data_IF_997385678319
#
_entry.id   IF_997385678319
#
_cell.length_a   1.000
_cell.length_b   1.000
_cell.length_c   1.000
_cell.angle_alpha   90.00
_cell.angle_beta   90.00
_cell.angle_gamma   90.00
#
_symmetry.space_group_name_H-M   'P 1'
#
loop_
_entity.id
_entity.type
_entity.pdbx_description
1 polymer ?
#
# COMPACT_ATOMS: atom_id res chain seq x y z
N UNK A 1 -8.22 -37.65 -64.14
CA UNK A 1 -8.57 -37.99 -62.85
C UNK A 1 -7.43 -37.29 -61.87
N UNK A 2 -7.59 -35.69 -61.15
CA UNK A 2 -6.89 -34.84 -60.42
C UNK A 2 -6.88 -35.03 -59.78
N UNK A 3 -6.25 -35.17 -58.09
CA UNK A 3 -6.77 -34.97 -56.66
C UNK A 3 -6.12 -34.07 -56.64
N UNK A 4 -6.70 -32.67 -56.27
CA UNK A 4 -6.49 -31.68 -55.27
C UNK A 4 -6.51 -31.80 -53.84
N UNK A 5 -4.77 -31.93 -53.62
CA UNK A 5 -4.47 -32.08 -52.10
C UNK A 5 -4.66 -30.20 -51.26
N UNK A 6 -5.79 -30.23 -50.17
CA UNK A 6 -6.10 -29.15 -49.56
C UNK A 6 -5.04 -28.98 -48.58
N UNK A 7 -4.08 -28.14 -48.76
CA UNK A 7 -3.55 -27.62 -47.54
C UNK A 7 -3.97 -26.58 -46.37
N UNK A 8 -4.49 -26.87 -45.83
CA UNK A 8 -4.82 -26.66 -44.62
C UNK A 8 -4.09 -25.78 -43.59
N UNK A 9 -3.70 -23.99 -43.56
CA UNK A 9 -3.03 -23.61 -42.97
C UNK A 9 -3.49 -23.27 -41.55
N UNK A 10 -3.06 -23.89 -40.64
CA UNK A 10 -3.60 -23.70 -39.27
C UNK A 10 -3.04 -22.41 -38.35
N UNK A 11 -3.20 -21.13 -38.88
CA UNK A 11 -3.10 -20.18 -37.83
C UNK A 11 -3.23 -19.98 -36.45
N UNK A 12 -2.52 -20.78 -35.49
CA UNK A 12 -2.37 -19.90 -34.16
C UNK A 12 -1.97 -19.05 -34.19
N UNK A 13 -2.99 -18.02 -33.99
CA UNK A 13 -2.98 -17.22 -33.08
C UNK A 13 -2.53 -17.21 -31.03
N UNK A 14 -1.57 -17.33 -31.27
CA UNK A 14 -0.21 -17.00 -30.16
C UNK A 14 -1.52 -15.39 -29.33
N UNK A 15 -2.65 -16.06 -28.47
CA UNK A 15 -3.00 -14.97 -27.72
C UNK A 15 -1.73 -14.94 -26.60
N UNK A 16 -0.98 -13.96 -27.00
CA UNK A 16 0.38 -13.35 -25.60
C UNK A 16 -0.83 -12.78 -24.82
N UNK A 17 -0.83 -13.66 -23.34
CA UNK A 17 -1.19 -12.79 -22.33
C UNK A 17 -0.35 -11.77 -21.75
N UNK A 18 -1.15 -10.32 -21.71
CA UNK A 18 -0.35 -9.24 -21.33
C UNK A 18 0.32 -9.45 -20.04
N UNK A 19 1.44 -9.29 -20.16
CA UNK A 19 2.53 -9.25 -19.10
C UNK A 19 2.25 -8.18 -18.10
N UNK A 20 1.28 -8.51 -16.87
CA UNK A 20 0.76 -7.12 -15.97
C UNK A 20 2.50 -6.44 -15.98
N UNK A 21 2.40 -5.51 -16.05
CA UNK A 21 3.44 -4.71 -15.28
C UNK A 21 4.19 -4.72 -13.93
N UNK A 22 4.91 -5.09 -13.43
CA UNK A 22 5.51 -5.05 -12.05
C UNK A 22 5.31 -3.67 -11.80
N UNK A 23 4.61 -3.49 -9.75
CA UNK A 23 3.94 -1.96 -9.64
C UNK A 23 5.54 -1.08 -10.05
N UNK A 24 6.84 -1.26 -9.42
CA UNK A 24 7.75 -0.80 -9.59
C UNK A 24 8.72 -0.78 -10.48
N UNK A 25 7.83 -1.39 -12.24
CA UNK A 25 8.56 -1.13 -13.32
C UNK A 25 8.40 0.04 -13.72
N UNK A 26 9.42 0.73 -14.59
CA UNK A 26 9.48 1.88 -15.09
C UNK A 26 9.38 3.33 -13.91
N UNK A 27 9.40 2.93 -12.71
CA UNK A 27 9.27 3.86 -11.41
C UNK A 27 10.46 4.77 -11.82
N UNK A 28 10.19 5.87 -11.15
CA UNK A 28 11.21 6.92 -11.33
C UNK A 28 10.89 7.86 -9.98
N UNK A 29 12.24 7.87 -9.45
CA UNK A 29 12.25 9.24 -8.16
C UNK A 29 11.83 10.51 -8.77
N UNK A 30 11.09 11.11 -8.35
CA UNK A 30 10.68 12.74 -8.53
C UNK A 30 9.41 12.31 -9.40
N UNK A 31 8.92 11.14 -9.48
CA UNK A 31 7.09 11.29 -10.17
C UNK A 31 6.36 11.13 -9.29
N UNK A 32 5.57 11.40 -9.67
CA UNK A 32 3.77 11.12 -8.61
C UNK A 32 4.14 9.63 -8.51
N UNK A 33 4.65 9.37 -7.49
CA UNK A 33 4.41 7.77 -7.16
C UNK A 33 3.78 7.23 -6.52
N UNK A 34 2.54 7.85 -6.08
CA UNK A 34 1.10 6.83 -5.76
C UNK A 34 0.10 6.75 -7.16
N UNK A 35 0.47 7.61 -8.23
CA UNK A 35 -0.80 7.98 -9.19
C UNK A 35 0.07 6.47 -10.21
N UNK A 36 2.02 6.81 -9.99
CA UNK A 36 2.30 5.80 -11.09
C UNK A 36 2.24 4.26 -10.26
N UNK A 37 1.80 4.01 -9.04
CA UNK A 37 1.29 2.74 -8.69
C UNK A 37 -0.09 2.43 -9.02
N UNK A 38 -1.13 3.08 -8.40
CA UNK A 38 -2.11 2.75 -8.92
C UNK A 38 -2.51 1.84 -10.24
N UNK A 39 -3.70 0.83 -10.26
CA UNK A 39 -3.75 -0.33 -11.32
C UNK A 39 -2.60 -0.92 -11.40
N UNK A 40 -1.55 -0.76 -11.22
CA UNK A 40 0.31 -1.92 -11.35
C UNK A 40 -0.56 -2.90 -10.87
N UNK A 41 0.03 -4.47 -11.08
CA UNK A 41 0.25 -5.57 -10.12
C UNK A 41 1.29 -5.38 -8.97
N UNK A 42 0.46 -5.82 -7.62
CA UNK A 42 1.89 -5.51 -6.43
C UNK A 42 2.84 -7.02 -7.17
N UNK A 43 3.75 -6.98 -6.16
CA UNK A 43 5.09 -7.98 -6.39
C UNK A 43 4.55 -8.85 -5.68
N UNK A 44 4.10 -10.50 -6.20
CA UNK A 44 4.10 -11.73 -6.18
C UNK A 44 5.11 -11.91 -4.95
N UNK A 45 6.71 -11.84 -5.68
CA UNK A 45 7.72 -12.43 -5.30
C UNK A 45 8.09 -11.93 -3.75
N UNK A 46 9.25 -12.79 -3.28
CA UNK A 46 9.86 -12.54 -1.99
C UNK A 46 10.17 -11.23 -1.86
N UNK A 47 10.08 -10.63 -0.67
CA UNK A 47 10.22 -9.01 -0.73
C UNK A 47 11.75 -8.59 -0.82
N UNK A 48 13.02 -9.40 -0.52
CA UNK A 48 14.09 -9.73 -0.29
C UNK A 48 14.41 -9.55 -2.35
N UNK A 49 14.05 -9.93 -2.83
CA UNK A 49 14.01 -10.31 -4.66
C UNK A 49 13.37 -8.84 -5.08
N UNK A 50 12.65 -8.18 -4.76
CA UNK A 50 11.96 -7.04 -5.19
C UNK A 50 12.88 -5.88 -4.69
N UNK A 51 13.01 -5.84 -3.51
CA UNK A 51 13.95 -4.63 -2.68
C UNK A 51 15.58 -4.76 -4.02
N UNK A 52 15.95 -6.08 -4.23
CA UNK A 52 17.86 -5.97 -4.85
C UNK A 52 16.80 -6.00 -5.94
N UNK A 53 16.02 -6.24 -6.86
CA UNK A 53 15.67 -5.73 -8.28
C UNK A 53 15.26 -4.50 -8.46
N UNK A 54 15.20 -3.69 -7.33
CA UNK A 54 14.47 -2.44 -7.41
C UNK A 54 15.19 -1.14 -6.45
N UNK A 55 16.72 -2.03 -6.58
CA UNK A 55 17.71 -1.07 -5.44
C UNK A 55 17.87 0.40 -5.94
N UNK A 56 17.95 0.78 -7.58
CA UNK A 56 18.22 1.89 -7.79
C UNK A 56 16.97 2.91 -7.32
N UNK A 57 16.03 2.57 -6.80
CA UNK A 57 14.67 3.20 -5.97
C UNK A 57 14.85 3.12 -3.97
N UNK A 58 16.11 2.81 -3.93
CA UNK A 58 15.96 2.31 -2.37
C UNK A 58 14.93 1.98 -1.71
N UNK A 59 13.95 0.86 -2.57
CA UNK A 59 13.19 0.15 -2.65
C UNK A 59 13.63 -0.80 -0.87
N UNK A 60 12.28 -0.72 -0.05
CA UNK A 60 12.84 -1.12 1.10
C UNK A 60 11.53 -1.56 1.84
N UNK A 61 10.77 -2.98 1.68
CA UNK A 61 9.63 -3.39 2.61
C UNK A 61 9.53 -2.84 4.29
N UNK A 62 8.79 -2.70 4.77
CA UNK A 62 8.25 -2.21 6.16
C UNK A 62 7.50 -2.93 6.29
N UNK A 63 6.27 -3.95 5.45
CA UNK A 63 5.15 -4.65 6.03
C UNK A 63 4.31 -4.73 5.86
N UNK A 64 3.34 -5.01 6.02
CA UNK A 64 1.93 -4.62 5.46
C UNK A 64 0.79 -5.36 6.30
N UNK A 65 -0.24 -4.90 6.57
CA UNK A 65 -1.49 -5.65 7.05
C UNK A 65 -2.68 -6.33 6.46
N UNK A 66 -3.29 -7.33 6.86
CA UNK A 66 -4.11 -7.58 6.75
C UNK A 66 -5.78 -6.70 6.72
N UNK A 67 -6.51 -6.01 6.02
CA UNK A 67 -7.38 -5.12 5.98
C UNK A 67 -8.78 -5.99 6.15
N UNK A 68 -8.94 -6.65 5.35
CA UNK A 68 -10.12 -7.44 5.09
C UNK A 68 -10.20 -8.49 4.27
N UNK A 69 -10.84 -9.51 3.92
CA UNK A 69 -11.25 -10.71 3.27
C UNK A 69 -10.46 -10.28 1.77
N UNK A 70 -10.82 -8.80 1.53
CA UNK A 70 -10.63 -8.45 -0.23
C UNK A 70 -9.51 -7.41 -0.14
N UNK A 71 -8.99 -6.78 0.98
CA UNK A 71 -7.92 -5.60 0.82
C UNK A 71 -7.00 -6.10 1.83
N UNK A 72 -5.75 -5.75 1.69
CA UNK A 72 -4.52 -5.84 2.28
C UNK A 72 -3.44 -4.24 2.44
N UNK A 73 -2.62 -3.81 3.09
CA UNK A 73 -2.07 -2.79 3.08
C UNK A 73 -0.49 -3.24 2.80
N UNK A 74 0.41 -2.69 1.84
CA UNK A 74 1.75 -3.15 1.93
C UNK A 74 2.65 -1.51 2.26
N UNK A 75 3.59 -1.35 2.74
CA UNK A 75 3.76 -0.26 3.11
C UNK A 75 5.92 -0.72 2.93
N UNK A 76 5.95 0.39 2.12
CA UNK A 76 7.14 0.42 1.12
C UNK A 76 7.94 1.91 1.50
N UNK A 77 9.40 1.77 1.47
CA UNK A 77 10.55 2.50 1.38
C UNK A 77 10.90 2.80 -0.07
N UNK A 78 10.08 4.10 -0.73
CA UNK A 78 11.14 4.23 -2.22
C UNK A 78 11.26 5.76 -2.00
N UNK A 79 12.24 5.48 -2.66
CA UNK A 79 13.22 6.96 -2.82
C UNK A 79 13.18 7.73 -1.83
N UNK A 80 13.09 6.79 -0.72
CA UNK A 80 13.33 7.68 0.74
C UNK A 80 12.33 7.85 1.33
N UNK A 81 11.28 7.88 0.83
CA UNK A 81 10.01 8.51 1.42
C UNK A 81 9.24 7.29 1.64
N UNK A 82 8.20 7.07 2.56
CA UNK A 82 7.33 5.82 3.00
C UNK A 82 6.22 5.73 2.12
N UNK A 83 5.32 4.68 1.63
CA UNK A 83 4.10 4.40 0.97
C UNK A 83 3.67 3.61 1.55
N UNK A 84 2.17 4.30 1.31
CA UNK A 84 1.16 2.55 1.75
C UNK A 84 0.48 2.38 0.69
N UNK A 85 0.39 1.36 0.21
CA UNK A 85 -0.86 1.05 -0.32
C UNK A 85 -1.53 0.06 -0.41
N UNK A 86 -3.09 0.08 -0.87
CA UNK A 86 -4.25 -0.95 -1.08
C UNK A 86 -3.72 -1.59 -1.93
N UNK A 87 -4.16 -2.91 -1.59
CA UNK A 87 -3.73 -4.18 -2.74
C UNK A 87 -5.15 -5.18 -2.37
N UNK A 88 -6.23 -5.49 -3.62
CA UNK A 88 -6.74 -6.00 -3.55
C UNK A 88 -6.58 -7.44 -3.73
N UNK A 89 -7.48 -8.49 -3.67
CA UNK A 89 -7.75 -9.70 -3.39
C UNK A 89 -6.69 -10.30 -4.89
N UNK A 90 -7.07 -9.59 -5.51
CA UNK A 90 -6.18 -9.91 -7.47
C UNK A 90 -4.95 -9.30 -7.26
N UNK A 91 -4.55 -8.81 -6.20
CA UNK A 91 -3.02 -8.45 -6.47
C UNK A 91 -3.07 -7.14 -7.14
N UNK A 92 -4.17 -6.12 -7.43
CA UNK A 92 -4.06 -5.05 -7.68
C UNK A 92 -4.06 -4.09 -6.63
N UNK A 93 -3.17 -2.37 -7.24
CA UNK A 93 -3.22 -1.43 -6.19
C UNK A 93 -3.84 -0.35 -6.44
N UNK A 94 -4.69 -0.81 -5.74
CA UNK A 94 -6.05 0.27 -5.88
C UNK A 94 -5.75 1.51 -5.22
N UNK A 95 -5.13 1.97 -4.67
CA UNK A 95 -5.03 3.40 -4.36
C UNK A 95 -2.87 3.39 -3.37
N UNK A 96 -2.74 4.66 -3.15
CA UNK A 96 -1.49 4.40 -2.73
C UNK A 96 -1.31 6.20 -2.06
N UNK A 97 -0.73 5.95 -0.79
CA UNK A 97 -0.50 7.14 0.30
C UNK A 97 0.61 7.58 0.06
N UNK A 98 0.86 8.49 -0.12
CA UNK A 98 2.69 8.90 0.20
C UNK A 98 2.33 9.16 1.70
N UNK A 99 2.84 8.33 2.77
CA UNK A 99 3.12 8.72 4.48
C UNK A 99 4.06 9.69 5.11
N UNK A 100 3.52 10.61 5.87
CA UNK A 100 4.00 11.85 6.34
C UNK A 100 5.08 11.40 7.28
N UNK A 101 6.00 11.92 7.05
CA UNK A 101 7.06 11.74 7.81
C UNK A 101 6.93 11.70 9.45
N UNK A 102 7.46 10.26 10.31
CA UNK A 102 6.64 10.16 11.57
C UNK A 102 8.26 9.73 12.28
N UNK A 103 8.11 9.79 13.79
CA UNK A 103 9.11 9.48 14.68
C UNK A 103 8.75 8.87 16.39
N UNK A 104 9.28 9.21 17.06
CA UNK A 104 8.89 8.28 18.68
C UNK A 104 8.18 9.72 18.76
N UNK A 105 8.56 11.23 18.73
CA UNK A 105 7.34 12.08 19.22
C UNK A 105 6.39 12.22 17.44
N UNK A 106 6.29 11.84 17.40
CA UNK A 106 5.00 11.93 16.39
C UNK A 106 5.04 10.35 15.53
N UNK A 107 4.75 9.55 15.90
CA UNK A 107 4.68 7.83 16.03
C UNK A 107 3.65 7.92 14.57
N UNK A 108 3.86 6.76 13.71
CA UNK A 108 3.13 6.42 13.06
C UNK A 108 1.79 5.10 13.56
N UNK A 109 0.54 5.21 13.33
CA UNK A 109 -0.27 4.15 13.94
C UNK A 109 -1.76 3.34 12.72
N UNK A 110 -1.24 2.34 12.82
CA UNK A 110 -2.57 2.03 11.98
C UNK A 110 -3.52 0.63 13.08
N UNK A 111 -5.19 1.48 12.82
CA UNK A 111 -6.04 0.62 13.88
C UNK A 111 -7.16 0.94 13.89
N UNK A 112 -7.88 1.14 14.65
CA UNK A 112 -9.19 1.71 15.96
C UNK A 112 -8.72 2.81 16.62
N UNK A 113 -9.44 3.64 16.11
CA UNK A 113 -9.39 5.24 16.90
C UNK A 113 -10.40 5.42 17.43
N UNK A 114 -11.06 6.36 17.92
CA UNK A 114 -11.57 7.18 19.33
C UNK A 114 -12.21 8.48 19.01
N UNK A 115 -13.71 8.51 18.50
CA UNK A 115 -13.55 10.12 18.54
C UNK A 115 -15.08 10.52 19.33
N UNK A 116 -15.05 11.11 20.48
CA UNK A 116 -15.29 12.01 21.78
C UNK A 116 -15.80 10.18 22.47
N UNK A 117 -14.23 9.84 23.23
CA UNK A 117 -14.32 8.39 23.25
C UNK A 117 -15.46 6.99 23.14
N UNK A 118 -15.51 7.08 21.90
CA UNK A 118 -15.92 5.84 20.99
C UNK A 118 -15.40 5.66 19.82
N UNK A 119 -14.97 4.11 20.05
CA UNK A 119 -14.46 3.85 18.94
C UNK A 119 -15.05 4.20 17.70
N UNK A 120 -14.06 4.66 16.56
CA UNK A 120 -14.83 4.48 15.12
C UNK A 120 -14.62 2.77 14.15
N UNK A 121 -15.72 2.52 13.51
CA UNK A 121 -15.80 1.39 12.97
C UNK A 121 -14.39 0.95 12.03
N UNK A 122 -14.20 2.07 11.59
CA UNK A 122 -13.23 2.20 10.00
C UNK A 122 -11.49 2.25 11.16
N UNK A 123 -10.69 1.16 10.34
CA UNK A 123 -9.21 1.23 10.35
C UNK A 123 -8.72 3.08 9.71
N UNK A 124 -7.90 3.40 10.89
CA UNK A 124 -7.32 4.74 10.81
C UNK A 124 -5.94 4.66 10.58
N UNK A 125 -5.51 4.96 9.56
CA UNK A 125 -3.76 5.31 9.38
C UNK A 125 -3.44 6.85 10.01
N UNK A 126 -3.01 6.91 10.80
CA UNK A 126 -2.61 8.52 11.54
C UNK A 126 -0.71 8.66 11.86
N UNK A 127 -0.64 9.87 12.08
CA UNK A 127 0.45 10.66 12.66
C UNK A 127 -0.14 10.84 13.87
N UNK A 128 0.35 10.52 14.86
CA UNK A 128 -0.03 11.09 15.97
C UNK A 128 0.96 12.11 17.35
N UNK A 129 0.64 12.42 18.26
CA UNK A 129 1.16 13.44 18.97
C UNK A 129 1.93 12.64 20.36
N UNK A 130 2.84 12.05 19.65
CA UNK A 130 3.92 11.73 20.93
C UNK A 130 4.53 12.30 22.09
N UNK A 131 4.29 13.84 21.79
CA UNK A 131 4.78 14.71 22.61
C UNK A 131 4.07 14.64 24.13
N UNK A 132 2.98 14.17 24.32
CA UNK A 132 2.31 14.08 25.42
C UNK A 132 1.89 12.79 26.22
N UNK A 133 2.23 12.57 27.22
CA UNK A 133 1.67 11.43 28.55
C UNK A 133 0.64 10.70 28.49
N UNK A 134 -0.16 11.29 27.55
CA UNK A 134 -1.63 11.29 27.43
C UNK A 134 -1.67 9.49 26.73
N UNK A 135 -2.97 9.07 26.95
CA UNK A 135 -3.11 7.78 26.61
C UNK A 135 -4.24 7.65 26.74
N UNK A 136 -5.39 7.16 25.84
CA UNK A 136 -5.01 7.35 24.04
C UNK A 136 -4.24 8.98 23.22
N UNK A 137 -3.37 8.87 22.45
CA UNK A 137 -2.43 9.87 22.18
C UNK A 137 -3.40 10.94 21.02
N UNK A 138 -3.70 11.93 20.87
CA UNK A 138 -4.28 13.11 20.22
C UNK A 138 -3.57 12.52 18.39
N UNK A 139 -4.55 13.00 17.63
CA UNK A 139 -4.00 12.66 16.22
C UNK A 139 -3.68 14.06 15.96
N UNK A 140 -2.61 13.99 14.66
CA UNK A 140 -1.87 15.30 13.93
C UNK A 140 -2.73 15.40 12.77
N UNK A 141 -2.74 14.01 12.13
CA UNK A 141 -3.33 14.11 10.90
C UNK A 141 -3.53 12.46 10.62
N UNK A 142 -4.53 11.99 9.67
CA UNK A 142 -5.09 10.85 9.50
C UNK A 142 -5.99 10.70 8.26
N UNK A 143 -5.85 9.20 8.22
CA UNK A 143 -6.45 8.84 7.07
C UNK A 143 -7.70 7.53 7.30
N UNK A 144 -8.84 7.62 7.00
CA UNK A 144 -9.58 6.45 7.52
C UNK A 144 -9.29 5.38 5.98
N UNK A 145 -9.38 4.23 5.80
CA UNK A 145 -9.58 3.19 5.26
C UNK A 145 -10.60 2.88 4.56
N UNK A 146 -11.69 3.19 3.52
CA UNK A 146 -12.80 3.35 2.84
C UNK A 146 -12.39 1.53 2.16
N UNK A 147 -12.91 0.54 2.87
CA UNK A 147 -12.43 -0.91 2.59
C UNK A 147 -13.46 -0.97 1.15
N UNK A 148 -14.80 -0.32 0.96
CA UNK A 148 -15.85 -0.36 -0.19
C UNK A 148 -14.86 0.05 -1.27
N UNK A 149 -14.49 1.33 -1.42
CA UNK A 149 -13.98 2.33 -2.38
C UNK A 149 -12.35 1.51 -2.57
N UNK A 150 -11.91 1.09 -1.61
CA UNK A 150 -10.61 0.74 -1.55
C UNK A 150 -9.62 1.97 -1.51
N UNK A 151 -9.54 3.18 -0.45
CA UNK A 151 -9.13 3.93 -0.95
C UNK A 151 -8.70 4.66 0.59
N UNK A 152 -7.91 5.91 0.42
CA UNK A 152 -7.45 6.31 1.51
C UNK A 152 -8.09 7.41 1.60
N UNK A 153 -9.09 7.70 2.55
CA UNK A 153 -9.67 8.78 2.88
C UNK A 153 -9.49 9.91 4.10
N UNK A 154 -8.77 11.59 3.56
CA UNK A 154 -8.53 11.95 4.40
C UNK A 154 -9.59 12.37 5.44
N UNK A 155 -9.52 12.33 6.62
CA UNK A 155 -10.21 12.64 7.76
C UNK A 155 -9.87 13.61 9.15
N UNK A 156 -10.41 14.90 9.75
CA UNK A 156 -9.68 15.64 10.60
C UNK A 156 -9.09 15.00 11.72
N UNK A 157 -8.32 14.80 12.17
CA UNK A 157 -7.71 14.56 13.41
C UNK A 157 -8.16 15.23 14.65
N UNK A 158 -8.75 16.16 14.52
CA UNK A 158 -9.16 16.67 15.67
C UNK A 158 -10.92 15.97 16.28
N UNK A 159 -10.47 16.18 17.27
CA UNK A 159 -10.68 15.13 18.58
C UNK A 159 -10.95 13.80 18.37
N UNK A 160 -10.17 12.85 17.15
CA UNK A 160 -9.33 11.88 17.15
C UNK A 160 -8.60 11.26 18.37
N UNK A 161 -8.54 10.51 18.78
CA UNK A 161 -7.15 9.83 19.68
C UNK A 161 -7.65 8.04 19.18
N UNK A 162 -6.19 7.74 19.18
CA UNK A 162 -5.62 6.19 19.25
C UNK A 162 -4.62 5.92 20.23
N UNK A 163 -5.44 4.29 20.45
CA UNK A 163 -4.14 3.49 21.55
C UNK A 163 -3.17 3.68 21.53
N UNK A 164 -2.09 3.70 22.45
CA UNK A 164 -0.25 3.75 21.97
C UNK A 164 -0.78 1.89 21.47
N UNK A 165 -1.10 1.07 21.68
CA UNK A 165 -0.90 -0.61 21.66
C UNK A 165 -1.00 -0.72 19.73
N UNK A 166 -1.29 0.46 18.82
CA UNK A 166 -1.12 0.13 17.51
C UNK A 166 -0.64 1.06 16.64
N UNK A 167 0.47 1.57 17.70
CA UNK A 167 1.69 2.75 16.86
C UNK A 167 2.79 1.45 16.20
N UNK A 168 2.72 2.14 14.92
CA UNK A 168 3.96 0.98 14.00
C UNK A 168 5.42 1.71 14.56
N UNK A 169 6.19 0.53 14.64
CA UNK A 169 7.37 0.87 15.43
C UNK A 169 8.46 0.47 13.76
N UNK A 170 9.29 1.45 13.65
CA UNK A 170 9.74 0.81 12.07
C UNK A 170 11.67 0.47 12.74
N UNK A 171 11.54 -0.07 14.22
CA UNK A 171 12.18 -1.06 14.22
C UNK A 171 12.00 -2.32 13.72
N UNK A 172 11.76 -2.71 12.82
CA UNK A 172 12.33 -3.82 12.00
C UNK A 172 12.54 -4.82 13.38
N UNK A 173 12.28 -5.83 13.48
CA UNK A 173 12.86 -7.06 14.34
C UNK A 173 13.31 -7.44 13.87
N UNK A 174 14.86 -7.51 13.98
CA UNK A 174 15.60 -8.16 13.19
C UNK A 174 15.99 -10.01 13.99
#
# INVERSE_FOLDING_TARGET
MTKLAGLLAAIFLAWGQPAFADEFQNLQCGTDIPKALIGKRSSNGPIVETEKKYRALGLKGLGGDEISDQLSSVNWLICGAEYVELIDRRGLVRDALLFPPHSKTAPAFSGICQAKGRDLPDIILAVLDGSTAADPLPVKTAWKIDQKGAKFVPVSGEGLTCPRGGIITLDGGR
#
